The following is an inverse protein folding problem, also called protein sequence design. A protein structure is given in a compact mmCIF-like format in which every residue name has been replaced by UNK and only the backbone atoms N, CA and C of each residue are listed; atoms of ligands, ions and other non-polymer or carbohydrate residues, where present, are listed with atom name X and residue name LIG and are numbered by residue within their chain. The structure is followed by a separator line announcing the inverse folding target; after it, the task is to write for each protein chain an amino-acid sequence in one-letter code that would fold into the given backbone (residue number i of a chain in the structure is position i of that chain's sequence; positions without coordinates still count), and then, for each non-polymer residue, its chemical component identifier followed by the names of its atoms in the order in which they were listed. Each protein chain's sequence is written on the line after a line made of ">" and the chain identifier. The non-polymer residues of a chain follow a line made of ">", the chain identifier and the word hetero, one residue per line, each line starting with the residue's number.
data_IF_562517338466
#
_entry.id   IF_562517338466
#
_cell.length_a   1.000
_cell.length_b   1.000
_cell.length_c   1.000
_cell.angle_alpha   90.00
_cell.angle_beta   90.00
_cell.angle_gamma   90.00
#
_symmetry.space_group_name_H-M   'P 1'
#
loop_
_entity.id
_entity.type
_entity.pdbx_description
1 polymer ?
#
# COMPACT_ATOMS: atom_id res chain seq x y z
N UNK A 1 -24.08 -0.78 1.99
CA UNK A 1 -23.56 -0.92 2.70
C UNK A 1 -21.58 -0.84 2.79
N UNK A 2 -21.29 0.37 3.46
CA UNK A 2 -20.06 0.44 2.68
C UNK A 2 -18.86 -1.01 3.58
N UNK A 3 -18.54 -2.06 3.36
CA UNK A 3 -17.85 -3.17 4.07
C UNK A 3 -16.33 -2.31 4.26
N UNK A 4 -16.50 -2.63 6.08
CA UNK A 4 -15.29 -2.19 6.61
C UNK A 4 -14.27 -2.70 5.87
N UNK A 5 -13.26 -2.08 5.01
CA UNK A 5 -12.05 -2.45 4.60
C UNK A 5 -11.23 -3.56 5.24
N UNK A 6 -10.64 -4.62 4.71
CA UNK A 6 -10.47 -5.59 5.98
C UNK A 6 -8.82 -4.80 6.69
N UNK A 7 -7.86 -4.27 6.28
CA UNK A 7 -6.90 -4.00 6.30
C UNK A 7 -7.10 -2.58 7.50
N UNK A 8 -8.22 -2.17 7.67
CA UNK A 8 -8.84 -1.15 8.59
C UNK A 8 -9.68 -1.66 9.73
N UNK A 9 -9.42 -3.26 10.34
CA UNK A 9 -10.16 -3.62 11.05
C UNK A 9 -10.16 -2.93 12.94
N UNK A 10 -8.85 -2.52 12.87
CA UNK A 10 -8.49 -1.81 13.91
C UNK A 10 -8.31 -0.19 14.21
N UNK A 11 -8.97 0.43 13.16
CA UNK A 11 -8.84 1.86 13.29
C UNK A 11 -10.18 2.24 12.68
N UNK A 12 -10.24 3.33 13.64
CA UNK A 12 -11.58 4.40 13.25
C UNK A 12 -11.67 4.92 12.32
N UNK A 13 -11.34 5.04 11.14
CA UNK A 13 -10.98 5.82 9.78
C UNK A 13 -11.94 4.36 8.90
N UNK A 14 -12.83 5.12 7.96
CA UNK A 14 -13.20 4.55 6.73
C UNK A 14 -12.35 4.47 5.47
N UNK A 15 -12.85 3.91 4.28
CA UNK A 15 -11.95 3.86 2.94
C UNK A 15 -11.66 5.36 2.87
N UNK A 16 -12.78 5.89 2.50
CA UNK A 16 -12.37 7.64 2.18
C UNK A 16 -11.59 8.64 3.04
N UNK A 17 -11.76 8.28 3.94
CA UNK A 17 -10.23 8.87 4.68
C UNK A 17 -9.18 7.89 4.81
N UNK A 18 -8.88 6.78 4.80
CA UNK A 18 -7.74 6.67 4.21
C UNK A 18 -7.71 6.65 2.72
N UNK A 19 -8.07 6.54 1.73
CA UNK A 19 -7.85 7.09 0.45
C UNK A 19 -7.00 8.40 0.30
N UNK A 20 -7.66 9.21 1.53
CA UNK A 20 -7.26 11.05 1.65
C UNK A 20 -5.95 10.33 2.17
N UNK A 21 -6.02 10.00 3.43
CA UNK A 21 -4.51 9.63 4.17
C UNK A 21 -3.31 9.03 2.96
N UNK A 22 -3.54 7.96 2.25
CA UNK A 22 -3.03 7.30 1.20
C UNK A 22 -2.60 8.02 0.11
N UNK A 23 -3.25 9.15 -0.58
CA UNK A 23 -3.08 10.48 -1.46
C UNK A 23 -2.16 11.22 -0.78
N UNK A 24 -2.29 11.51 0.48
CA UNK A 24 -1.49 12.56 1.13
C UNK A 24 -2.34 13.79 1.29
N UNK A 25 -3.76 13.94 1.21
CA UNK A 25 -4.30 15.07 1.09
C UNK A 25 -4.82 14.94 2.49
N UNK A 26 -4.67 13.89 3.43
CA UNK A 26 -4.96 14.18 5.15
C UNK A 26 -4.47 13.20 5.87
N UNK A 27 -4.12 14.25 7.06
CA UNK A 27 -2.93 13.09 8.23
C UNK A 27 -3.34 13.36 8.99
N UNK A 28 -3.82 12.35 10.11
CA UNK A 28 -4.50 12.28 11.43
C UNK A 28 -3.75 11.80 12.14
N UNK A 29 -3.06 12.97 13.07
CA UNK A 29 -1.79 12.35 14.58
C UNK A 29 -0.70 11.98 13.58
N UNK A 30 -0.37 10.21 13.88
CA UNK A 30 0.22 9.74 13.05
C UNK A 30 0.39 8.79 11.68
N UNK A 31 -1.12 9.07 11.45
CA UNK A 31 -1.78 8.76 10.23
C UNK A 31 -1.47 9.18 9.17
N UNK A 32 -0.24 9.07 8.75
CA UNK A 32 0.38 9.67 7.45
C UNK A 32 0.39 8.61 5.99
N UNK A 33 0.64 9.47 4.99
CA UNK A 33 0.62 8.42 3.88
C UNK A 33 1.81 7.55 3.63
N UNK A 34 2.64 7.28 4.75
CA UNK A 34 3.53 6.49 5.09
C UNK A 34 3.24 5.19 5.51
N UNK A 35 2.13 5.66 6.87
CA UNK A 35 1.83 4.77 7.49
C UNK A 35 0.45 4.52 6.38
N UNK A 36 0.14 4.98 6.18
CA UNK A 36 -1.38 4.25 4.95
C UNK A 36 -0.67 3.32 3.68
N UNK A 37 0.21 3.74 3.30
CA UNK A 37 0.78 2.67 2.43
C UNK A 37 1.55 1.49 3.21
N UNK A 38 2.36 1.62 4.23
CA UNK A 38 2.71 0.27 4.66
C UNK A 38 1.57 -0.46 5.12
N UNK A 39 0.61 0.12 5.63
CA UNK A 39 -0.87 -0.77 6.02
C UNK A 39 -1.46 -1.42 4.94
N UNK A 40 -1.56 -0.87 3.98
CA UNK A 40 -2.16 -1.29 2.86
C UNK A 40 -1.14 -2.70 2.39
N UNK A 41 0.19 -2.72 2.06
CA UNK A 41 1.18 -3.37 1.98
C UNK A 41 1.00 -4.73 2.55
N UNK A 42 0.78 -4.26 4.06
CA UNK A 42 0.59 -5.54 5.25
C UNK A 42 -0.61 -5.88 5.17
N UNK A 43 -1.39 -5.52 4.68
CA UNK A 43 -2.79 -5.99 5.30
C UNK A 43 -4.10 -6.39 4.16
N UNK A 44 -3.88 -5.14 2.85
CA UNK A 44 -4.87 -5.73 2.04
C UNK A 44 -4.37 -6.84 1.17
N UNK A 45 -5.37 -7.10 -0.03
CA UNK A 45 -5.40 -8.22 -1.18
C UNK A 45 -4.31 -7.38 -2.11
N UNK A 46 -4.44 -8.41 -2.68
CA UNK A 46 -3.23 -7.80 -3.78
C UNK A 46 -4.14 -6.85 -4.97
N UNK A 47 -5.18 -7.20 -5.57
CA UNK A 47 -6.19 -6.49 -6.00
C UNK A 47 -6.75 -4.95 -5.41
N UNK A 48 -6.46 -4.99 -4.02
CA UNK A 48 -6.88 -3.73 -3.25
C UNK A 48 -5.16 -3.04 -3.18
N UNK A 49 -4.85 -3.43 -3.43
CA UNK A 49 -3.19 -3.09 -3.43
C UNK A 49 -2.87 -2.29 -4.99
N UNK A 50 -3.12 -3.16 -5.67
CA UNK A 50 -2.99 -2.58 -7.21
C UNK A 50 -4.38 -1.73 -7.82
N UNK A 51 -5.63 -1.47 -6.82
CA UNK A 51 -6.36 -0.65 -7.02
C UNK A 51 -6.05 0.64 -7.10
N UNK A 52 -5.74 0.66 -5.26
CA UNK A 52 -5.40 2.02 -4.74
C UNK A 52 -4.11 2.36 -5.20
N UNK A 53 -3.06 2.08 -5.17
CA UNK A 53 -1.45 2.47 -5.30
C UNK A 53 -1.24 2.24 -6.77
N UNK A 54 -1.86 1.52 -7.57
CA UNK A 54 -1.17 1.12 -8.52
C UNK A 54 0.20 0.60 -8.68
N UNK A 55 0.80 -0.01 -10.21
CA UNK A 55 2.34 -0.25 -10.29
C UNK A 55 3.03 0.47 -9.74
N UNK A 56 2.85 1.85 -10.29
CA UNK A 56 3.59 2.79 -9.77
C UNK A 56 3.57 3.35 -8.71
N UNK A 57 2.78 3.46 -8.09
CA UNK A 57 2.82 4.08 -6.24
C UNK A 57 3.71 2.81 -5.82
N UNK A 58 3.14 1.20 -5.94
CA UNK A 58 4.37 0.71 -5.11
C UNK A 58 5.71 0.59 -5.44
N UNK A 59 6.14 0.57 -7.29
CA UNK A 59 7.44 0.55 -7.29
C UNK A 59 7.79 2.03 -6.28
N UNK A 60 7.30 3.01 -6.61
CA UNK A 60 7.94 4.51 -6.11
C UNK A 60 8.05 4.54 -4.82
N UNK A 61 7.48 3.90 -4.05
CA UNK A 61 7.45 4.10 -2.23
C UNK A 61 7.98 2.81 -1.84
N UNK A 62 8.17 1.77 -2.27
CA UNK A 62 8.97 0.22 -1.75
C UNK A 62 10.36 0.67 -1.35
N UNK A 63 11.19 1.38 -1.88
CA UNK A 63 12.67 1.58 -1.07
C UNK A 63 12.44 2.58 0.11
N UNK A 64 11.72 3.17 0.92
CA UNK A 64 11.23 3.32 1.85
C UNK A 64 10.50 2.73 2.60
N UNK A 65 9.67 1.92 2.17
CA UNK A 65 8.82 0.91 2.60
C UNK A 65 9.43 -0.56 3.60
N UNK A 66 9.99 -1.06 2.59
CA UNK A 66 10.54 -2.22 2.65
C UNK A 66 11.58 -2.39 4.02
N UNK A 67 11.99 -2.10 4.52
CA UNK A 67 12.87 -1.97 5.42
C UNK A 67 11.22 -1.89 6.69
N UNK A 68 10.56 -1.35 6.31
CA UNK A 68 9.58 -1.25 7.93
C UNK A 68 8.44 -2.33 7.92
N UNK A 69 8.62 -3.18 6.63
CA UNK A 69 7.69 -4.49 6.68
C UNK A 69 8.17 -5.29 7.33
N UNK A 70 6.68 -6.18 8.05
CA UNK A 70 6.71 -7.39 9.26
C UNK A 70 6.85 -8.38 8.45
N UNK A 71 6.06 -8.41 7.11
CA UNK A 71 5.77 -9.79 6.74
C UNK A 71 6.68 -10.16 5.72
N UNK A 72 7.89 -10.87 5.71
CA UNK A 72 8.73 -11.30 5.47
C UNK A 72 8.73 -11.97 4.13
N UNK A 73 7.38 -12.84 4.04
CA UNK A 73 6.75 -13.73 2.92
C UNK A 73 6.09 -11.89 1.65
N UNK A 74 5.41 -11.03 2.20
CA UNK A 74 5.29 -10.04 1.27
C UNK A 74 6.02 -9.08 0.89
N UNK A 75 7.44 -9.36 1.93
CA UNK A 75 8.84 -8.73 1.53
C UNK A 75 8.94 -9.17 -0.08
N UNK A 76 9.03 -10.68 0.14
CA UNK A 76 9.90 -10.92 -0.84
C UNK A 76 9.25 -11.04 -2.15
N UNK A 77 7.57 -11.07 -1.90
CA UNK A 77 6.50 -10.68 -3.26
C UNK A 77 6.80 -9.68 -3.67
N UNK A 78 6.91 -8.42 -2.72
CA UNK A 78 6.89 -6.76 -3.50
C UNK A 78 8.68 -6.87 -4.25
N UNK A 79 9.67 -7.54 -3.78
CA UNK A 79 10.82 -7.59 -4.55
C UNK A 79 10.87 -8.37 -5.35
N UNK A 80 10.14 -9.40 -5.12
CA UNK A 80 10.14 -9.78 -7.02
C UNK A 80 9.11 -9.33 -8.13
N UNK A 81 7.72 -8.68 -7.80
CA UNK A 81 6.97 -7.42 -8.36
C UNK A 81 7.53 -6.69 -8.46
N UNK A 82 8.58 -5.76 -7.77
CA UNK A 82 8.88 -4.74 -8.47
C UNK A 82 10.21 -4.93 -9.77
N UNK A 83 11.41 -6.15 -9.08
CA UNK A 83 12.50 -6.55 -10.55
C UNK A 83 11.52 -7.04 -11.68
N UNK A 84 10.46 -7.88 -11.33
CA UNK A 84 9.40 -8.28 -12.70
C UNK A 84 9.17 -7.54 -13.50
N UNK A 85 8.43 -6.37 -12.83
CA UNK A 85 7.65 -4.81 -13.15
C UNK A 85 8.45 -3.82 -14.03
N UNK A 86 10.31 -3.74 -13.40
CA UNK A 86 11.29 -3.31 -14.54
C UNK A 86 11.64 -3.62 -15.23
N UNK A 87 11.59 -5.14 -15.46
CA UNK A 87 12.53 -6.05 -16.68
C UNK A 87 11.70 -6.32 -17.92
N UNK A 88 10.59 -6.77 -17.16
CA UNK A 88 9.54 -7.61 -18.43
C UNK A 88 8.25 -6.88 -18.29
N UNK A 89 7.48 -5.65 -17.12
CA UNK A 89 6.55 -5.00 -17.54
C UNK A 89 6.56 -3.21 -17.73
N UNK A 90 7.62 -3.05 -18.22
CA UNK A 90 8.19 -1.45 -17.97
C UNK A 90 7.03 -0.49 -18.34
N UNK A 91 6.33 -1.09 -19.52
CA UNK A 91 4.69 -0.42 -19.61
C UNK A 91 4.00 -0.20 -18.29
N UNK A 92 3.55 -0.90 -17.65
CA UNK A 92 2.87 -0.58 -16.38
C UNK A 92 2.98 0.21 -15.26
N UNK A 93 4.92 1.08 -15.69
CA UNK A 93 4.83 1.91 -14.65
C UNK A 93 5.09 3.44 -15.31
#
# INVERSE_FOLDING_TARGET
>A
MATKAAYLWDYDIDEEKFKDILSGKLTIGKLDKEWATLRLLEYASYPDIVRLLGYRGIVERWPALRGRMRSQSRKRGFDFLIEWLKNKHPERL
#
